data_IF_327080475001
#
_entry.id   IF_327080475001
#
_cell.length_a   1.000
_cell.length_b   1.000
_cell.length_c   1.000
_cell.angle_alpha   90.00
_cell.angle_beta   90.00
_cell.angle_gamma   90.00
#
_symmetry.space_group_name_H-M   'P 1'
#
loop_
_entity.id
_entity.type
_entity.pdbx_description
1 polymer ?
#
# COMPACT_ATOMS: atom_id res chain seq x y z
N UNK A 1 54.24 48.80 1.35
CA UNK A 1 52.95 48.68 2.00
C UNK A 1 52.04 48.33 1.13
N UNK A 2 51.04 49.67 0.73
CA UNK A 2 49.65 49.21 -0.03
C UNK A 2 49.78 48.42 -0.42
N UNK A 3 50.28 48.07 -1.71
CA UNK A 3 50.51 47.37 -2.68
C UNK A 3 50.31 45.45 -2.26
N UNK A 4 50.93 45.33 -0.84
CA UNK A 4 50.74 43.71 -0.31
C UNK A 4 49.42 43.91 0.59
N UNK A 5 48.87 44.83 1.38
CA UNK A 5 47.92 44.82 1.92
C UNK A 5 46.36 44.58 1.17
N UNK A 6 46.44 45.33 0.30
CA UNK A 6 45.73 44.85 -1.13
C UNK A 6 45.29 43.39 -1.92
N UNK A 7 46.50 42.83 -1.37
CA UNK A 7 46.72 41.52 -2.72
C UNK A 7 46.43 40.75 -1.07
N UNK A 8 46.82 40.71 -0.18
CA UNK A 8 46.33 40.01 1.11
C UNK A 8 44.95 40.23 1.51
N UNK A 9 44.19 41.03 1.36
CA UNK A 9 42.50 41.46 1.59
C UNK A 9 41.98 40.46 0.18
N UNK A 10 42.53 40.77 -1.31
CA UNK A 10 42.15 40.11 -2.37
C UNK A 10 42.22 38.62 -2.22
N UNK A 11 43.08 37.68 -1.19
CA UNK A 11 43.04 36.68 -1.16
C UNK A 11 42.43 35.81 0.00
N UNK A 12 42.11 36.68 0.80
CA UNK A 12 41.16 36.48 2.30
C UNK A 12 39.98 37.04 1.75
N UNK A 13 39.51 37.53 1.06
CA UNK A 13 38.29 37.78 -0.03
C UNK A 13 38.18 36.62 -0.35
N UNK A 14 39.05 35.66 -1.66
CA UNK A 14 38.95 34.64 -2.00
C UNK A 14 38.78 33.17 -1.10
N UNK A 15 39.58 33.52 -0.09
CA UNK A 15 39.27 32.35 0.92
C UNK A 15 37.85 32.32 1.57
N UNK A 16 37.59 33.52 1.58
CA UNK A 16 35.53 33.40 2.11
C UNK A 16 34.68 33.42 1.52
N UNK A 17 35.26 33.25 0.04
CA UNK A 17 34.18 32.75 -1.15
C UNK A 17 34.50 31.38 -1.14
N UNK A 18 35.64 30.60 -0.67
CA UNK A 18 35.61 29.24 -0.50
C UNK A 18 34.52 28.62 0.75
N UNK A 19 33.83 29.48 0.84
CA UNK A 19 33.13 28.92 2.61
C UNK A 19 31.32 28.73 2.14
N UNK A 20 31.18 28.86 0.85
CA UNK A 20 29.71 28.35 0.38
C UNK A 20 29.99 26.62 0.26
N UNK A 21 29.26 26.30 1.26
CA UNK A 21 29.03 24.70 1.65
C UNK A 21 28.41 24.29 -0.16
N UNK A 22 28.77 22.79 -0.44
CA UNK A 22 27.99 22.35 -1.62
C UNK A 22 26.82 22.64 -1.53
N UNK A 23 26.49 23.20 -2.77
CA UNK A 23 24.41 23.08 -2.69
C UNK A 23 23.93 21.55 -3.18
N UNK A 24 23.36 21.13 -2.96
CA UNK A 24 22.82 19.96 -3.01
C UNK A 24 21.57 20.22 -3.77
N UNK A 25 20.63 19.77 -4.32
CA UNK A 25 19.58 19.52 -5.67
C UNK A 25 18.97 18.43 -6.01
N UNK A 26 17.76 18.08 -5.89
CA UNK A 26 16.94 17.30 -6.66
C UNK A 26 16.50 17.77 -7.87
N UNK A 27 16.40 17.22 -9.07
CA UNK A 27 15.42 17.22 -9.75
C UNK A 27 15.10 16.61 -11.06
N UNK A 28 14.45 16.28 -11.25
CA UNK A 28 14.22 15.38 -12.08
C UNK A 28 14.35 14.16 -11.79
N UNK A 29 14.20 13.02 -10.65
CA UNK A 29 14.81 12.09 -10.39
C UNK A 29 16.68 12.21 -10.41
N UNK A 30 17.37 13.04 -10.25
CA UNK A 30 18.90 12.97 -10.32
C UNK A 30 19.23 14.12 -8.96
N UNK A 31 20.39 13.72 -8.40
CA UNK A 31 20.62 14.77 -7.17
C UNK A 31 22.17 15.13 -8.02
N UNK A 32 22.11 16.20 -7.29
CA UNK A 32 23.17 17.34 -8.24
C UNK A 32 23.96 17.68 -6.95
N UNK A 33 24.96 18.25 -6.97
CA UNK A 33 25.89 18.78 -5.68
C UNK A 33 26.93 19.82 -6.61
N UNK A 34 26.71 20.96 -6.90
CA UNK A 34 26.98 22.08 -7.30
C UNK A 34 26.94 22.55 -8.99
N UNK A 35 25.70 21.63 -9.21
CA UNK A 35 25.09 21.33 -10.80
C UNK A 35 25.96 19.93 -11.52
N UNK A 36 26.74 19.39 -10.62
CA UNK A 36 26.97 18.11 -11.26
C UNK A 36 26.79 17.05 -10.57
N UNK A 37 26.58 15.86 -11.32
CA UNK A 37 25.64 14.65 -10.82
C UNK A 37 26.03 14.12 -9.21
N UNK A 38 25.65 14.15 -8.29
CA UNK A 38 26.46 13.51 -6.91
C UNK A 38 26.14 11.80 -7.17
N UNK A 39 27.50 11.67 -6.42
CA UNK A 39 27.70 10.47 -5.34
C UNK A 39 28.28 10.40 -4.19
N UNK A 40 27.20 9.39 -3.37
CA UNK A 40 27.67 9.31 -1.99
C UNK A 40 26.95 8.58 -1.23
N UNK A 41 26.28 8.36 -0.21
CA UNK A 41 25.31 8.59 0.75
C UNK A 41 25.17 9.57 1.52
N UNK A 42 23.91 9.93 1.29
CA UNK A 42 23.14 10.89 1.90
C UNK A 42 21.75 11.18 2.67
N UNK A 43 22.20 11.85 4.33
CA UNK A 43 20.93 12.10 4.71
C UNK A 43 20.16 13.40 4.26
N UNK A 44 18.34 13.10 3.78
CA UNK A 44 17.75 13.68 3.16
C UNK A 44 16.49 14.16 4.13
N UNK A 45 15.42 14.59 3.79
CA UNK A 45 14.32 14.57 4.24
C UNK A 45 13.55 14.69 3.25
N UNK A 46 12.32 13.26 3.04
CA UNK A 46 11.85 13.03 2.28
C UNK A 46 10.28 13.38 2.44
N UNK A 47 9.39 13.84 1.99
CA UNK A 47 8.21 14.53 2.35
C UNK A 47 7.97 14.88 4.10
N UNK A 48 9.32 15.19 4.39
CA UNK A 48 9.10 15.58 6.14
C UNK A 48 9.68 14.33 6.95
N UNK A 49 9.87 13.26 6.32
CA UNK A 49 10.60 12.12 6.98
C UNK A 49 11.89 12.02 6.89
N UNK A 50 13.10 11.98 8.38
CA UNK A 50 14.19 11.67 7.57
C UNK A 50 14.33 10.38 6.98
N UNK A 51 15.78 10.53 6.17
CA UNK A 51 15.70 9.62 4.99
C UNK A 51 17.18 9.52 5.19
N UNK A 52 17.94 7.85 4.45
CA UNK A 52 19.02 8.35 4.19
C UNK A 52 19.14 7.28 2.82
N UNK A 53 20.21 7.52 2.08
CA UNK A 53 20.07 6.58 0.80
C UNK A 53 21.33 6.75 -0.18
N UNK A 54 21.93 6.01 -1.29
CA UNK A 54 22.85 6.20 -1.52
C UNK A 54 22.52 6.55 -3.09
N UNK A 55 23.49 7.44 -3.65
CA UNK A 55 23.20 7.80 -5.22
C UNK A 55 24.68 7.68 -5.96
N UNK A 56 24.60 7.35 -7.28
CA UNK A 56 25.87 7.03 -8.58
C UNK A 56 25.37 7.73 -9.35
N UNK A 57 26.40 8.49 -9.91
CA UNK A 57 25.92 9.52 -11.10
C UNK A 57 24.33 10.26 -11.17
N UNK A 58 24.17 10.71 -9.82
CA UNK A 58 22.98 11.48 -9.09
C UNK A 58 21.95 10.27 -9.49
N UNK A 59 21.68 9.11 -9.84
CA UNK A 59 20.65 8.26 -9.42
C UNK A 59 20.83 7.64 -8.37
N UNK A 60 19.28 7.19 -7.98
CA UNK A 60 19.23 6.37 -6.41
C UNK A 60 19.88 5.32 -6.84
N UNK A 61 20.84 4.50 -6.11
CA UNK A 61 21.06 3.32 -6.10
C UNK A 61 21.66 2.60 -4.60
N UNK A 62 21.01 1.24 -4.54
CA UNK A 62 21.25 0.21 -3.51
C UNK A 62 19.79 1.02 -2.64
N UNK A 63 20.05 1.14 -1.22
CA UNK A 63 19.10 0.85 -0.14
C UNK A 63 18.68 2.34 0.27
N UNK A 64 17.34 2.23 0.41
CA UNK A 64 17.03 3.69 1.00
C UNK A 64 16.29 3.45 1.63
N UNK A 65 16.49 4.23 2.91
CA UNK A 65 15.63 3.72 4.43
C UNK A 65 14.73 5.06 4.68
N UNK A 66 13.95 5.35 5.12
CA UNK A 66 13.09 5.83 5.82
C UNK A 66 12.89 5.98 7.22
N UNK A 67 12.90 7.27 8.02
CA UNK A 67 12.22 6.59 9.60
C UNK A 67 11.52 7.31 9.77
N UNK A 68 10.28 6.57 11.01
CA UNK A 68 9.41 7.37 12.17
C UNK A 68 10.07 8.41 13.33
N UNK A 69 9.78 9.37 13.87
CA UNK A 69 9.93 10.03 14.46
C UNK A 69 10.76 9.69 15.78
N UNK A 70 10.61 8.51 15.85
CA UNK A 70 11.61 7.69 17.38
C UNK A 70 12.86 7.06 16.49
N UNK A 71 12.94 7.12 15.50
CA UNK A 71 14.09 6.37 14.30
C UNK A 71 13.98 5.33 14.18
N UNK A 72 12.86 4.30 14.50
CA UNK A 72 12.38 3.31 13.96
C UNK A 72 12.38 3.65 12.65
N UNK A 73 12.84 2.11 11.51
CA UNK A 73 12.30 2.05 10.27
C UNK A 73 11.00 1.82 9.87
N UNK A 74 10.70 2.72 8.83
CA UNK A 74 9.49 3.24 8.41
C UNK A 74 9.38 2.62 6.98
N UNK A 75 10.47 2.72 6.41
CA UNK A 75 10.66 1.90 4.62
C UNK A 75 11.69 1.70 4.47
N UNK A 76 11.70 0.76 3.71
CA UNK A 76 13.16 0.27 2.71
C UNK A 76 12.69 0.26 1.43
N UNK A 77 13.18 1.01 0.95
CA UNK A 77 13.11 0.97 -1.08
C UNK A 77 14.41 0.47 -1.43
N UNK A 78 14.38 -0.26 -2.22
CA UNK A 78 15.63 -0.48 -3.04
C UNK A 78 15.39 0.02 -4.75
N UNK A 79 17.08 0.34 -4.92
CA UNK A 79 16.76 0.72 -6.55
C UNK A 79 18.06 0.78 -7.19
N UNK A 80 18.09 0.27 -8.35
CA UNK A 80 19.20 0.12 -9.09
C UNK A 80 19.35 1.32 -10.28
N UNK A 81 20.41 1.74 -10.30
CA UNK A 81 20.56 2.59 -11.52
C UNK A 81 19.35 3.78 -11.46
N UNK A 82 18.62 4.19 -10.54
CA UNK A 82 17.47 5.24 -10.54
C UNK A 82 16.33 4.12 -10.75
N UNK A 83 16.45 2.89 -10.97
CA UNK A 83 15.03 2.15 -10.99
C UNK A 83 14.87 1.51 -9.97
N UNK A 84 13.36 1.14 -9.59
CA UNK A 84 12.73 1.20 -8.58
C UNK A 84 12.47 -0.65 -8.56
N UNK A 85 13.09 -1.47 -7.43
CA UNK A 85 12.70 -2.84 -7.27
C UNK A 85 11.82 -3.06 -6.39
N UNK A 86 12.27 -2.64 -5.44
CA UNK A 86 11.19 -2.88 -4.09
C UNK A 86 11.39 -2.07 -3.22
N UNK A 87 9.87 -2.19 -2.62
CA UNK A 87 9.52 -1.60 -1.00
C UNK A 87 9.25 -2.31 -0.42
N UNK A 88 9.58 -1.91 0.95
CA UNK A 88 9.43 -3.27 2.16
C UNK A 88 8.67 -1.71 3.56
N UNK A 89 7.15 -1.82 3.98
CA UNK A 89 6.94 -0.98 4.66
C UNK A 89 6.82 -0.96 5.92
N UNK A 90 7.12 -0.49 7.49
CA UNK A 90 6.60 -1.25 8.31
C UNK A 90 5.96 -0.45 9.32
N UNK A 91 5.66 -0.93 9.89
CA UNK A 91 5.01 -0.16 11.34
C UNK A 91 6.24 -0.02 12.36
N UNK A 92 5.64 0.69 13.77
CA UNK A 92 6.63 1.08 14.31
C UNK A 92 6.83 0.02 15.38
N UNK A 93 6.47 -1.12 15.54
CA UNK A 93 6.70 -2.19 16.47
C UNK A 93 7.81 -2.94 15.58
N UNK A 94 8.45 -2.62 14.31
CA UNK A 94 9.06 -3.20 13.46
C UNK A 94 8.26 -4.31 12.71
N UNK A 95 6.92 -4.72 13.24
CA UNK A 95 6.79 -5.34 12.50
C UNK A 95 6.60 -4.96 10.36
N UNK A 96 6.22 -6.03 9.52
CA UNK A 96 6.17 -5.78 8.42
C UNK A 96 4.61 -5.07 8.01
N UNK A 97 4.46 -4.33 7.22
CA UNK A 97 3.26 -4.16 6.91
C UNK A 97 2.66 -4.00 5.51
N UNK A 98 4.14 -3.57 4.31
CA UNK A 98 3.63 -4.20 2.92
C UNK A 98 4.75 -4.42 2.82
N UNK A 99 4.80 -5.36 1.39
CA UNK A 99 6.28 -5.83 0.70
C UNK A 99 5.51 -5.58 -0.46
N UNK A 100 6.48 -4.83 -1.38
CA UNK A 100 5.87 -4.64 -2.65
C UNK A 100 6.98 -5.10 -4.03
N UNK A 101 7.02 -5.58 -4.98
CA UNK A 101 7.97 -5.39 -6.15
C UNK A 101 7.37 -5.72 -7.10
N UNK A 102 7.81 -5.42 -8.41
CA UNK A 102 7.42 -5.83 -9.57
C UNK A 102 7.54 -7.05 -10.36
N UNK A 103 8.36 -7.90 -9.15
CA UNK A 103 8.44 -9.56 -10.00
C UNK A 103 7.13 -10.35 -9.06
N UNK A 104 7.28 -10.06 -7.58
CA UNK A 104 6.18 -10.58 -6.62
C UNK A 104 4.73 -9.89 -6.17
N UNK A 105 4.81 -8.81 -6.59
CA UNK A 105 3.06 -7.79 -6.23
C UNK A 105 3.22 -7.43 -5.15
N UNK A 106 2.23 -7.32 -4.19
CA UNK A 106 2.37 -6.46 -3.16
C UNK A 106 1.49 -7.77 -2.05
N UNK A 107 2.13 -7.79 -0.74
CA UNK A 107 2.07 -8.42 0.39
C UNK A 107 1.11 -7.43 1.12
N UNK A 108 -0.03 -7.58 1.71
CA UNK A 108 -0.14 -6.33 2.79
C UNK A 108 -0.35 -7.37 4.36
N UNK A 109 0.28 -6.69 5.16
CA UNK A 109 -0.22 -7.21 6.30
C UNK A 109 -0.70 -6.57 7.51
N UNK A 110 -1.29 -7.15 8.68
CA UNK A 110 -1.56 -6.29 10.17
C UNK A 110 -0.50 -6.06 11.05
N UNK A 111 -0.53 -5.22 11.89
CA UNK A 111 0.46 -5.55 13.01
C UNK A 111 0.94 -6.05 13.62
N UNK A 112 0.06 -7.62 13.88
CA UNK A 112 0.68 -8.75 14.52
C UNK A 112 0.84 -9.71 13.15
N UNK A 113 1.04 -9.01 12.54
CA UNK A 113 1.61 -10.02 11.28
C UNK A 113 0.71 -10.65 10.74
N UNK A 114 -0.35 -10.57 10.55
CA UNK A 114 -1.47 -11.50 9.78
C UNK A 114 -1.33 -11.24 8.47
N UNK A 115 -1.59 -11.81 7.62
CA UNK A 115 -1.56 -11.67 5.90
C UNK A 115 -3.15 -10.77 5.62
N UNK A 116 -3.12 -9.57 5.38
CA UNK A 116 -4.67 -9.13 4.83
C UNK A 116 -4.56 -9.92 3.45
N UNK A 117 -3.55 -9.55 2.55
CA UNK A 117 -4.06 -9.39 1.33
C UNK A 117 -2.50 -9.77 0.65
N UNK A 118 -2.83 -10.72 -0.40
CA UNK A 118 -1.42 -11.09 -1.33
C UNK A 118 -2.24 -10.68 -2.92
N UNK A 119 -1.24 -10.13 -3.65
CA UNK A 119 -1.27 -10.07 -5.03
C UNK A 119 0.09 -10.69 -5.67
N UNK A 120 -0.37 -11.58 -7.06
CA UNK A 120 0.63 -12.28 -7.58
C UNK A 120 0.47 -11.31 -9.28
N UNK A 121 1.51 -10.56 -9.85
CA UNK A 121 1.64 -9.98 -11.32
C UNK A 121 1.50 -11.15 -12.13
N UNK A 122 2.54 -12.18 -11.91
CA UNK A 122 2.83 -13.50 -12.91
C UNK A 122 1.17 -14.38 -13.18
N UNK A 123 0.52 -13.91 -12.26
CA UNK A 123 -0.73 -15.01 -12.45
C UNK A 123 -1.56 -14.38 -12.70
N UNK A 124 -2.15 -12.72 -11.93
CA UNK A 124 -3.09 -12.06 -11.69
C UNK A 124 -3.65 -12.10 -10.99
N UNK A 125 -3.23 -13.19 -9.96
CA UNK A 125 -4.15 -13.58 -8.87
C UNK A 125 -3.94 -12.62 -7.32
N UNK A 126 -4.86 -12.00 -7.12
CA UNK A 126 -5.06 -11.66 -5.39
C UNK A 126 -6.22 -12.37 -4.77
N UNK A 127 -5.72 -12.43 -3.56
CA UNK A 127 -5.89 -13.15 -2.34
C UNK A 127 -6.53 -12.36 -1.17
N UNK A 128 -7.15 -12.24 -0.92
CA UNK A 128 -7.26 -11.43 0.17
C UNK A 128 -7.82 -12.56 1.82
N UNK A 129 -8.02 -12.27 2.94
CA UNK A 129 -7.66 -13.19 4.13
C UNK A 129 -8.87 -13.14 5.24
N UNK A 130 -9.22 -13.68 5.70
CA UNK A 130 -10.10 -13.55 6.84
C UNK A 130 -9.04 -13.34 8.11
N UNK A 131 -9.58 -13.12 9.48
CA UNK A 131 -8.71 -13.20 10.67
C UNK A 131 -7.77 -14.08 11.02
N UNK A 132 -8.72 -15.68 10.67
CA UNK A 132 -7.82 -16.57 11.24
C UNK A 132 -6.91 -17.40 10.15
N UNK A 133 -6.49 -16.80 9.11
CA UNK A 133 -5.78 -16.86 7.79
C UNK A 133 -6.22 -17.64 6.78
N UNK A 134 -7.15 -17.83 6.78
CA UNK A 134 -7.68 -18.42 5.62
C UNK A 134 -8.09 -17.60 4.43
N UNK A 135 -8.42 -17.82 2.86
CA UNK A 135 -8.75 -17.20 2.19
C UNK A 135 -10.22 -16.57 2.77
N UNK A 136 -10.18 -15.07 2.07
CA UNK A 136 -11.56 -14.92 2.12
C UNK A 136 -11.93 -14.26 0.55
N UNK A 137 -11.33 -13.68 -0.02
CA UNK A 137 -11.73 -13.70 -1.97
C UNK A 137 -10.60 -13.96 -2.16
N UNK A 138 -10.58 -14.97 -3.60
CA UNK A 138 -10.03 -15.46 -3.97
C UNK A 138 -10.11 -14.68 -6.04
N UNK A 139 -9.26 -13.83 -6.36
CA UNK A 139 -9.52 -13.39 -7.46
C UNK A 139 -8.00 -13.29 -8.46
N UNK A 140 -8.67 -14.21 -9.89
CA UNK A 140 -7.28 -14.73 -10.67
C UNK A 140 -7.71 -14.97 -11.85
N UNK A 141 -6.98 -14.76 -13.23
CA UNK A 141 -7.29 -15.14 -14.57
C UNK A 141 -8.82 -14.77 -14.62
N UNK A 142 -9.59 -16.33 -14.82
CA UNK A 142 -11.63 -16.03 -15.08
C UNK A 142 -12.06 -16.51 -13.99
N UNK A 143 -11.71 -16.78 -13.03
CA UNK A 143 -12.08 -17.17 -12.02
C UNK A 143 -12.31 -16.08 -10.58
N UNK A 144 -13.39 -16.13 -10.23
CA UNK A 144 -13.57 -15.52 -8.43
C UNK A 144 -14.06 -16.22 -7.54
N UNK A 145 -13.84 -16.53 -6.34
CA UNK A 145 -14.26 -16.91 -5.46
C UNK A 145 -14.49 -16.55 -4.27
N UNK A 146 -15.30 -16.80 -3.05
CA UNK A 146 -15.52 -16.34 -2.41
C UNK A 146 -16.07 -17.50 -1.17
N UNK A 147 -15.28 -17.21 -0.03
CA UNK A 147 -15.41 -18.48 1.36
C UNK A 147 -15.60 -17.61 2.48
N UNK A 148 -16.42 -18.01 3.43
CA UNK A 148 -16.65 -17.96 4.58
C UNK A 148 -15.14 -18.45 5.60
N UNK A 149 -15.18 -17.75 6.23
CA UNK A 149 -14.13 -18.41 7.57
C UNK A 149 -14.01 -19.78 7.92
N UNK A 150 -14.80 -20.46 7.13
CA UNK A 150 -14.26 -21.91 7.37
C UNK A 150 -14.11 -22.87 6.18
N UNK A 151 -13.63 -22.04 5.43
CA UNK A 151 -12.78 -22.23 3.88
C UNK A 151 -14.11 -22.90 3.16
N UNK A 152 -15.76 -22.39 3.56
CA UNK A 152 -16.53 -23.16 2.48
C UNK A 152 -16.60 -22.14 1.54
N UNK A 153 -17.18 -22.58 0.61
CA UNK A 153 -17.61 -21.68 -0.94
C UNK A 153 -18.77 -21.12 -0.35
N UNK A 154 -18.60 -19.70 -0.72
CA UNK A 154 -19.98 -19.20 -0.69
C UNK A 154 -20.54 -18.50 -2.06
N UNK A 155 -19.56 -18.08 -2.79
CA UNK A 155 -20.06 -18.61 -4.42
C UNK A 155 -18.65 -18.28 -5.09
N UNK A 156 -18.84 -18.67 -6.07
CA UNK A 156 -17.76 -18.98 -7.22
C UNK A 156 -17.89 -18.15 -8.90
N UNK A 157 -17.35 -17.90 -9.34
CA UNK A 157 -17.40 -17.52 -11.05
C UNK A 157 -16.35 -17.85 -11.54
N UNK A 158 -16.17 -19.00 -13.06
CA UNK A 158 -15.60 -19.31 -13.69
C UNK A 158 -15.71 -18.94 -15.24
N UNK A 159 -14.88 -18.18 -15.70
CA UNK A 159 -15.17 -17.96 -17.55
C UNK A 159 -16.43 -17.12 -17.40
N UNK A 160 -16.67 -16.44 -16.44
CA UNK A 160 -17.44 -15.13 -16.29
C UNK A 160 -19.57 -16.17 -16.20
N UNK A 161 -19.39 -17.39 -15.66
CA UNK A 161 -20.66 -17.96 -15.44
C UNK A 161 -20.03 -18.30 -13.75
N UNK A 162 -21.89 -18.28 -13.20
CA UNK A 162 -21.20 -18.41 -11.98
C UNK A 162 -21.49 -20.05 -11.26
N UNK A 163 -20.88 -21.02 -10.85
CA UNK A 163 -20.62 -22.27 -10.51
C UNK A 163 -21.45 -22.73 -10.30
N UNK A 164 -22.33 -23.97 -10.03
CA UNK A 164 -22.86 -24.90 -8.85
C UNK A 164 -22.22 -24.90 -7.49
N UNK A 165 -22.61 -24.21 -6.53
CA UNK A 165 -21.92 -24.77 -5.10
C UNK A 165 -22.65 -25.41 -4.18
N UNK A 166 -23.33 -26.15 -4.68
CA UNK A 166 -24.80 -27.13 -4.51
C UNK A 166 -25.79 -26.07 -3.19
N UNK A 167 -25.80 -24.82 -3.51
CA UNK A 167 -26.60 -23.70 -2.73
C UNK A 167 -28.44 -24.11 -3.75
N UNK A 168 -29.32 -23.99 -2.73
CA UNK A 168 -31.12 -23.67 -2.89
C UNK A 168 -31.16 -22.80 -3.15
N UNK A 169 -32.11 -21.53 -4.42
CA UNK A 169 -32.29 -20.29 -4.12
C UNK A 169 -33.96 -20.32 -3.80
N UNK A 170 -33.95 -19.72 -2.54
CA UNK A 170 -35.47 -19.52 -2.19
C UNK A 170 -36.32 -18.39 -2.48
N UNK A 171 -37.25 -18.13 -2.73
CA UNK A 171 -38.11 -16.85 -2.98
C UNK A 171 -38.75 -16.49 -2.04
N UNK A 172 -38.71 -15.80 -1.39
CA UNK A 172 -39.76 -15.02 0.06
C UNK A 172 -40.70 -14.64 -0.39
N UNK A 173 -41.42 -14.37 0.96
CA UNK A 173 -42.83 -13.17 0.26
C UNK A 173 -43.18 -12.02 -0.17
N UNK A 174 -41.85 -11.32 0.38
CA UNK A 174 -41.58 -9.98 0.02
C UNK A 174 -40.78 -9.75 -1.34
N UNK A 175 -40.42 -10.89 -2.23
CA UNK A 175 -40.02 -11.02 -3.45
C UNK A 175 -38.27 -11.05 -3.52
N UNK A 176 -37.92 -11.11 -2.44
CA UNK A 176 -36.26 -11.01 -1.84
C UNK A 176 -36.05 -12.75 -2.30
N UNK A 177 -34.53 -13.15 -2.05
CA UNK A 177 -34.64 -14.55 -2.00
C UNK A 177 -33.40 -14.97 -1.15
N UNK A 178 -33.06 -15.97 -0.60
CA UNK A 178 -32.28 -16.42 0.26
C UNK A 178 -31.73 -17.92 -0.38
N UNK A 179 -30.16 -17.54 -0.12
CA UNK A 179 -29.13 -18.61 -0.92
C UNK A 179 -29.18 -19.57 0.30
N UNK A 180 -29.66 -21.08 0.07
CA UNK A 180 -29.23 -22.15 1.07
C UNK A 180 -28.40 -23.07 0.99
N UNK A 181 -27.66 -23.17 1.82
CA UNK A 181 -26.58 -24.50 1.50
C UNK A 181 -26.65 -25.62 3.25
N UNK A 182 -26.71 -26.71 3.16
CA UNK A 182 -26.43 -27.52 3.76
C UNK A 182 -27.64 -26.71 4.85
N UNK A 183 -29.12 -26.59 4.77
CA UNK A 183 -30.00 -26.12 5.97
C UNK A 183 -29.10 -24.80 6.36
N UNK A 184 -28.09 -23.68 6.16
CA UNK A 184 -27.78 -22.79 6.07
C UNK A 184 -27.90 -21.16 5.22
N UNK A 185 -28.67 -20.33 5.40
CA UNK A 185 -28.63 -19.03 4.54
C UNK A 185 -27.53 -18.47 4.51
N UNK A 186 -26.46 -18.52 3.05
CA UNK A 186 -25.21 -18.17 3.17
C UNK A 186 -25.40 -16.93 2.54
N UNK A 187 -26.44 -16.38 1.89
CA UNK A 187 -26.57 -15.00 1.31
C UNK A 187 -28.02 -14.82 1.00
N UNK A 188 -28.66 -13.42 0.90
CA UNK A 188 -29.06 -12.82 0.83
C UNK A 188 -29.45 -11.70 -0.57
N UNK A 189 -30.61 -11.74 -1.13
CA UNK A 189 -30.65 -11.02 -2.37
C UNK A 189 -31.82 -9.90 -2.35
N UNK A 190 -31.84 -8.85 -2.91
CA UNK A 190 -32.99 -8.21 -2.53
C UNK A 190 -34.12 -8.49 -3.81
N UNK A 191 -35.13 -8.01 -3.65
CA UNK A 191 -36.06 -7.94 -4.33
C UNK A 191 -36.14 -7.73 -6.15
N UNK A 192 -35.01 -6.82 -6.03
CA UNK A 192 -34.44 -6.24 -7.28
C UNK A 192 -33.35 -6.59 -8.05
N UNK A 193 -32.78 -7.71 -6.98
CA UNK A 193 -31.64 -8.57 -7.83
C UNK A 193 -30.58 -7.80 -7.85
N UNK A 194 -30.32 -6.66 -7.15
CA UNK A 194 -29.17 -5.32 -7.67
C UNK A 194 -28.12 -5.80 -6.07
N UNK A 195 -28.85 -5.98 -4.89
CA UNK A 195 -27.71 -6.28 -3.46
C UNK A 195 -28.14 -7.49 -3.13
N UNK A 196 -26.34 -8.19 -3.65
CA UNK A 196 -25.98 -9.32 -2.37
C UNK A 196 -25.76 -9.45 -1.13
N UNK A 197 -25.74 -9.89 -0.26
CA UNK A 197 -25.17 -9.90 0.99
C UNK A 197 -24.83 -11.36 0.96
N UNK A 198 -23.83 -11.67 1.53
CA UNK A 198 -23.02 -12.93 1.82
C UNK A 198 -22.93 -13.11 3.73
N UNK A 199 -22.97 -13.89 4.39
CA UNK A 199 -22.79 -14.14 5.28
C UNK A 199 -21.55 -14.88 6.51
N UNK A 200 -21.15 -14.78 7.10
CA UNK A 200 -20.36 -15.27 8.13
C UNK A 200 -21.21 -17.18 8.17
N UNK A 201 -20.50 -17.68 8.85
CA UNK A 201 -21.34 -19.20 8.90
C UNK A 201 -22.28 -19.01 10.77
N UNK A 202 -21.49 -17.70 11.35
CA UNK A 202 -22.35 -17.38 12.51
C UNK A 202 -23.50 -16.58 11.86
N UNK A 203 -23.98 -16.16 10.94
CA UNK A 203 -24.94 -14.95 10.31
C UNK A 203 -24.82 -13.39 10.22
N UNK A 204 -23.67 -13.44 10.45
CA UNK A 204 -23.49 -11.97 10.51
C UNK A 204 -22.61 -11.37 9.12
N UNK A 205 -23.11 -10.31 8.98
CA UNK A 205 -22.24 -9.80 7.32
C UNK A 205 -20.95 -10.29 7.11
N UNK A 206 -20.80 -10.82 6.05
CA UNK A 206 -19.63 -10.88 5.45
C UNK A 206 -19.37 -9.96 4.11
N UNK A 207 -19.99 -9.98 3.35
CA UNK A 207 -19.74 -9.18 1.74
C UNK A 207 -21.33 -8.45 1.40
N UNK A 208 -21.19 -7.40 1.33
CA UNK A 208 -22.48 -6.78 0.33
C UNK A 208 -22.12 -6.20 -1.14
N UNK A 209 -22.31 -6.39 -1.88
CA UNK A 209 -22.66 -6.44 -3.26
C UNK A 209 -23.93 -5.70 -3.97
N UNK A 210 -23.26 -4.39 -4.47
CA UNK A 210 -24.32 -3.55 -4.98
C UNK A 210 -23.81 -3.55 -6.56
N UNK A 211 -24.80 -4.24 -7.40
CA UNK A 211 -24.71 -4.30 -8.79
C UNK A 211 -24.99 -3.78 -9.12
N UNK A 212 -25.75 -2.62 -9.03
CA UNK A 212 -25.67 -1.21 -9.73
C UNK A 212 -24.84 -0.49 -10.04
N UNK A 213 -24.35 -0.24 -8.57
CA UNK A 213 -23.29 0.91 -8.41
C UNK A 213 -21.96 0.65 -8.41
N UNK A 214 -21.74 -1.10 -8.56
CA UNK A 214 -20.10 -1.73 -8.87
C UNK A 214 -19.71 -1.35 -7.82
N UNK A 215 -20.15 -1.23 -6.32
CA UNK A 215 -20.16 -1.10 -4.74
C UNK A 215 -19.93 -2.45 -4.34
N UNK A 216 -18.84 -2.60 -3.56
CA UNK A 216 -18.47 -3.70 -3.19
C UNK A 216 -17.87 -3.17 -1.30
N UNK A 217 -18.60 -4.00 -0.47
CA UNK A 217 -17.91 -3.61 0.90
C UNK A 217 -18.19 -4.61 1.66
N UNK A 218 -16.95 -5.70 2.08
CA UNK A 218 -16.37 -6.69 3.20
C UNK A 218 -16.33 -5.86 4.55
N UNK A 219 -16.71 -7.15 5.76
CA UNK A 219 -16.81 -6.73 7.00
C UNK A 219 -16.35 -7.31 7.40
N UNK A 220 -15.67 -7.49 9.06
CA UNK A 220 -15.06 -8.15 9.85
C UNK A 220 -16.53 -8.48 10.53
N UNK A 221 -16.09 -9.47 11.54
CA UNK A 221 -17.15 -10.18 12.21
C UNK A 221 -17.91 -9.28 13.29
N UNK A 222 -16.94 -8.38 13.92
CA UNK A 222 -17.52 -6.95 14.35
C UNK A 222 -18.49 -6.25 13.91
N UNK A 223 -18.51 -5.82 12.39
CA UNK A 223 -19.58 -5.10 12.00
C UNK A 223 -18.57 -4.01 11.54
N UNK A 224 -17.56 -3.74 11.58
CA UNK A 224 -16.57 -2.64 11.05
C UNK A 224 -16.30 -3.06 9.75
N UNK A 225 -16.31 -1.93 8.43
CA UNK A 225 -15.84 -2.49 6.94
C UNK A 225 -14.06 -2.70 7.61
N UNK A 226 -13.68 -4.29 6.47
CA UNK A 226 -12.65 -4.26 6.09
C UNK A 226 -11.94 -3.99 4.75
N UNK A 227 -13.03 -4.06 3.96
CA UNK A 227 -12.74 -3.54 2.61
C UNK A 227 -14.20 -2.87 1.94
N UNK A 228 -13.84 -1.96 0.87
CA UNK A 228 -14.95 -0.74 0.28
C UNK A 228 -13.83 -0.78 -0.73
N UNK A 229 -14.72 -1.21 -2.09
CA UNK A 229 -14.47 -0.91 -3.58
C UNK A 229 -15.69 -0.34 -4.49
N UNK A 230 -14.95 0.72 -5.71
CA UNK A 230 -16.21 0.69 -6.24
C UNK A 230 -15.45 0.30 -7.84
N UNK A 231 -14.66 -0.60 -8.19
CA UNK A 231 -13.92 -0.12 -9.63
C UNK A 231 -12.96 0.63 -9.82
N UNK A 232 -12.84 1.59 -9.11
CA UNK A 232 -11.89 2.89 -9.40
C UNK A 232 -10.72 3.09 -8.35
N UNK A 233 -11.74 3.24 -6.92
CA UNK A 233 -11.62 3.60 -5.42
C UNK A 233 -10.90 1.99 -5.14
N UNK A 234 -10.28 1.87 -4.19
CA UNK A 234 -10.15 0.84 -3.13
C UNK A 234 -9.81 1.51 -1.87
N UNK A 235 -10.21 0.80 -0.27
CA UNK A 235 -9.66 1.22 0.44
C UNK A 235 -9.72 -0.20 1.55
N UNK A 236 -8.77 -0.71 2.54
CA UNK A 236 -8.68 -1.35 3.14
C UNK A 236 -8.35 -1.04 5.09
N UNK A 237 -8.92 -1.02 6.00
CA UNK A 237 -8.98 -0.82 7.17
C UNK A 237 -8.42 -1.99 8.39
N UNK A 238 -8.20 -1.55 9.48
CA UNK A 238 -8.19 -2.85 10.59
C UNK A 238 -9.32 -2.42 10.77
N UNK A 239 -9.22 -3.26 11.94
CA UNK A 239 -10.52 -3.69 12.93
C UNK A 239 -11.50 -2.81 13.39
N UNK A 240 -10.78 -1.59 14.04
CA UNK A 240 -11.04 -0.58 14.15
C UNK A 240 -11.27 0.67 12.98
N UNK A 241 -11.56 -0.05 12.08
CA UNK A 241 -12.11 1.35 11.09
C UNK A 241 -11.01 2.16 10.62
N UNK A 242 -10.00 2.03 11.35
CA UNK A 242 -8.91 3.31 10.59
C UNK A 242 -8.21 2.70 9.39
N UNK A 243 -7.84 3.24 8.28
CA UNK A 243 -7.52 3.17 7.00
C UNK A 243 -6.14 2.70 7.29
N UNK A 244 -5.94 1.48 6.85
CA UNK A 244 -4.43 0.83 6.39
C UNK A 244 -4.22 1.20 5.31
N UNK A 245 -4.79 0.84 4.18
CA UNK A 245 -4.36 1.82 2.41
C UNK A 245 -5.33 1.66 1.70
N UNK A 246 -5.41 2.96 0.79
CA UNK A 246 -6.50 3.45 -0.04
C UNK A 246 -5.70 3.60 -1.18
N UNK A 247 -6.46 3.31 -2.36
CA UNK A 247 -5.94 3.36 -3.88
C UNK A 247 -7.08 4.53 -4.74
N UNK A 248 -6.87 5.31 -5.67
CA UNK A 248 -7.81 5.87 -6.11
C UNK A 248 -7.28 6.45 -8.05
N UNK A 249 -7.00 5.75 -9.09
CA UNK A 249 -6.91 6.20 -10.12
C UNK A 249 -5.79 5.95 -10.28
N UNK A 250 -4.89 5.28 -9.56
CA UNK A 250 -3.57 4.78 -9.78
C UNK A 250 -2.62 5.45 -8.63
N UNK A 251 -3.32 6.64 -8.02
CA UNK A 251 -2.45 7.01 -6.81
C UNK A 251 -2.97 5.75 -5.16
N UNK A 252 -1.78 5.95 -4.43
CA UNK A 252 -2.08 5.06 -3.30
C UNK A 252 -1.46 5.46 -1.87
N UNK A 253 -2.02 5.74 -0.65
CA UNK A 253 -1.52 6.18 0.44
C UNK A 253 -1.71 4.62 1.44
N UNK A 254 -0.69 5.01 2.33
CA UNK A 254 -0.46 3.76 3.23
C UNK A 254 -0.62 4.40 4.76
N UNK A 255 -1.25 4.19 5.50
CA UNK A 255 -1.55 4.61 7.13
C UNK A 255 -0.83 3.98 8.56
N UNK A 256 -0.40 4.39 8.89
CA UNK A 256 -0.11 3.79 10.16
C UNK A 256 -1.33 3.99 11.40
N UNK A 257 -1.56 3.11 12.25
CA UNK A 257 -2.28 2.94 13.24
C UNK A 257 -3.12 4.27 14.11
N UNK A 258 -2.47 5.45 13.93
CA UNK A 258 -3.23 6.35 14.36
C UNK A 258 -4.08 7.00 13.04
N UNK A 259 -3.73 6.54 12.00
CA UNK A 259 -4.20 6.80 10.96
C UNK A 259 -3.65 8.14 9.94
N UNK A 260 -2.35 8.50 10.28
CA UNK A 260 -1.49 8.96 9.58
C UNK A 260 -0.75 8.82 8.60
N UNK A 261 -0.89 9.27 7.10
CA UNK A 261 -0.33 8.84 6.20
C UNK A 261 1.25 8.85 5.82
N UNK A 262 1.68 7.78 5.73
CA UNK A 262 2.96 7.10 6.01
C UNK A 262 3.62 7.23 4.44
N UNK A 263 3.14 7.01 3.54
CA UNK A 263 4.01 6.83 2.21
C UNK A 263 2.92 8.09 1.56
N UNK A 264 3.45 8.74 0.31
CA UNK A 264 3.55 9.31 -0.65
C UNK A 264 4.77 9.40 -1.89
N UNK A 265 4.38 9.77 -3.35
CA UNK A 265 5.66 9.10 -4.12
C UNK A 265 6.65 10.17 -3.45
N UNK A 266 8.10 9.78 -4.23
CA UNK A 266 9.30 10.46 -4.11
C UNK A 266 9.47 12.07 -4.70
N UNK A 267 8.53 12.83 -4.40
CA UNK A 267 8.18 13.97 -4.81
C UNK A 267 8.96 14.97 -3.92
N UNK A 268 9.15 15.29 -3.49
CA UNK A 268 10.30 16.41 -2.19
C UNK A 268 11.13 15.70 -1.15
N UNK A 269 12.20 15.87 -1.85
CA UNK A 269 13.84 15.67 -0.91
C UNK A 269 14.25 16.98 -0.78
N UNK A 270 14.49 17.25 0.31
CA UNK A 270 14.59 18.37 1.03
C UNK A 270 15.81 18.32 2.12
N UNK A 271 16.59 19.27 2.94
CA UNK A 271 17.36 19.17 3.65
C UNK A 271 18.54 18.27 3.65
N UNK A 272 19.23 18.02 2.04
CA UNK A 272 20.34 17.23 1.67
C UNK A 272 21.92 17.65 2.24
N UNK A 273 21.87 15.83 2.28
CA UNK A 273 23.39 16.26 3.65
C UNK A 273 24.82 15.29 2.87
N UNK A 274 25.64 15.15 2.69
CA UNK A 274 26.75 14.27 2.57
C UNK A 274 26.75 13.34 3.67
N UNK A 275 27.41 12.20 3.61
CA UNK A 275 27.46 11.62 4.63
C UNK A 275 28.92 11.22 4.92
N UNK A 276 30.04 11.14 5.40
CA UNK A 276 31.37 11.06 5.07
C UNK A 276 31.63 9.63 5.84
#
# INVERSE_FOLDING_TARGET
MKKILLALLIIFAMLLSACGGIKYEFKEGILYADGKEASGTFEFKLNGFKAKGTFVNGLADGLFERYYSDGSIMVKDTFSNGNYLKDEIYYKNGQLMADFSNEKGLKLFYDDGQLVMASNPQTGETITYHENGNPLLVIGGTTSTLYNENNEVLFKIENGQSTDIGATLNQLEDGSYELVKADKVIAKIDANGQILTYLYSTGEILMVSNTASENTEIFFKNGQTFFKGDGVSSRFNYKDGVPLYESNGGEWKFFDREGKQIISNFDNITDIKKLN
#
